data_IF_166374516900
#
_entry.id   IF_166374516900
#
_cell.length_a   1.000
_cell.length_b   1.000
_cell.length_c   1.000
_cell.angle_alpha   90.00
_cell.angle_beta   90.00
_cell.angle_gamma   90.00
#
_symmetry.space_group_name_H-M   'P 1'
#
loop_
_entity.id
_entity.type
_entity.pdbx_description
1 polymer ?
#
# COMPACT_ATOMS: atom_id res chain seq x y z
N UNK A 1 64.50 -25.26 17.30
CA UNK A 1 63.83 -24.64 18.05
C UNK A 1 61.78 -25.44 17.45
N UNK A 2 61.68 -26.27 18.06
CA UNK A 2 60.52 -26.93 17.84
C UNK A 2 58.80 -25.82 18.48
N UNK A 3 58.15 -25.86 17.51
CA UNK A 3 56.92 -25.83 17.87
C UNK A 3 56.13 -27.13 17.66
N UNK A 4 55.24 -27.65 18.16
CA UNK A 4 54.01 -28.73 18.52
C UNK A 4 53.09 -28.79 17.88
N UNK A 5 52.48 -29.45 16.92
CA UNK A 5 51.29 -29.89 17.16
C UNK A 5 50.11 -30.15 18.16
N UNK A 6 49.41 -29.65 18.97
CA UNK A 6 48.59 -30.44 19.19
C UNK A 6 47.23 -29.86 18.53
N UNK A 7 46.21 -30.86 18.17
CA UNK A 7 46.01 -32.27 18.81
C UNK A 7 44.67 -32.18 19.47
N UNK A 8 43.29 -32.56 18.27
CA UNK A 8 42.03 -33.17 19.11
C UNK A 8 41.30 -34.21 18.41
N UNK A 9 41.60 -35.31 18.88
CA UNK A 9 41.14 -36.70 18.18
C UNK A 9 39.63 -36.60 18.15
N UNK A 10 39.08 -37.14 17.21
CA UNK A 10 37.63 -37.64 17.16
C UNK A 10 37.61 -38.40 15.49
N UNK A 11 38.09 -39.75 15.98
CA UNK A 11 37.75 -40.80 15.12
C UNK A 11 36.70 -41.64 15.00
N UNK A 12 36.21 -41.82 13.65
CA UNK A 12 35.81 -43.22 13.12
C UNK A 12 34.91 -42.77 12.05
N UNK A 13 35.53 -43.52 10.95
CA UNK A 13 34.46 -44.45 9.25
C UNK A 13 34.06 -43.69 8.34
N UNK A 14 34.89 -43.45 7.33
CA UNK A 14 35.65 -44.53 6.64
C UNK A 14 35.30 -44.76 4.92
N UNK A 15 34.86 -43.94 4.28
CA UNK A 15 34.23 -45.52 3.15
C UNK A 15 35.23 -44.30 2.11
N UNK A 16 36.33 -43.75 1.50
CA UNK A 16 36.72 -44.46 0.44
C UNK A 16 36.52 -43.86 -1.13
N UNK A 17 37.39 -43.86 -1.90
CA UNK A 17 37.24 -43.79 -3.44
C UNK A 17 37.23 -42.18 -3.85
N UNK A 18 37.85 -41.17 -4.36
CA UNK A 18 39.09 -41.84 -5.50
C UNK A 18 38.18 -41.28 -6.71
N UNK A 19 39.01 -40.00 -7.70
CA UNK A 19 39.17 -40.01 -8.94
C UNK A 19 37.65 -39.58 -10.16
N UNK A 20 37.91 -38.67 -10.01
CA UNK A 20 38.07 -38.12 -11.88
C UNK A 20 38.32 -37.09 -12.03
N UNK A 21 39.34 -36.25 -12.06
CA UNK A 21 40.28 -35.26 -12.87
C UNK A 21 40.29 -35.96 -14.29
N UNK A 22 40.20 -35.21 -15.10
CA UNK A 22 40.94 -35.35 -16.78
C UNK A 22 39.81 -35.79 -17.70
N UNK A 23 40.50 -34.63 -18.53
CA UNK A 23 39.27 -34.61 -20.05
C UNK A 23 38.27 -34.47 -20.49
N UNK A 24 37.52 -33.28 -21.21
CA UNK A 24 37.43 -33.53 -22.64
C UNK A 24 38.25 -31.88 -23.00
N UNK A 25 39.15 -31.71 -23.04
CA UNK A 25 39.38 -30.15 -24.37
C UNK A 25 39.30 -31.14 -25.77
N UNK A 26 38.56 -30.22 -26.67
CA UNK A 26 38.60 -30.17 -28.24
C UNK A 26 37.91 -31.00 -28.89
N UNK A 27 37.32 -30.21 -29.94
CA UNK A 27 36.69 -30.16 -31.16
C UNK A 27 34.73 -30.78 -31.24
N UNK A 28 34.36 -29.60 -31.42
CA UNK A 28 33.55 -29.77 -32.73
C UNK A 28 32.97 -28.78 -32.91
N UNK A 29 33.88 -27.69 -33.74
CA UNK A 29 33.49 -26.54 -34.88
C UNK A 29 32.57 -27.41 -35.80
N UNK A 30 31.73 -26.45 -36.37
CA UNK A 30 31.17 -26.24 -37.84
C UNK A 30 29.74 -27.48 -37.26
N UNK A 31 28.82 -26.96 -37.01
CA UNK A 31 27.41 -27.28 -38.27
C UNK A 31 26.08 -26.35 -37.51
N UNK A 32 25.85 -25.42 -38.15
CA UNK A 32 24.60 -24.21 -37.56
C UNK A 32 24.35 -23.12 -37.90
N UNK A 33 25.01 -22.85 -38.56
CA UNK A 33 24.50 -21.32 -39.23
C UNK A 33 23.19 -21.29 -40.25
N UNK A 34 22.00 -21.87 -39.74
CA UNK A 34 20.26 -21.88 -40.02
C UNK A 34 19.40 -21.83 -38.95
N UNK A 35 19.76 -20.64 -38.43
CA UNK A 35 18.66 -20.33 -37.05
C UNK A 35 18.51 -18.16 -37.33
N UNK A 36 18.93 -17.88 -38.65
CA UNK A 36 18.61 -16.53 -39.30
C UNK A 36 17.21 -16.27 -39.54
N UNK A 37 16.27 -15.98 -38.60
CA UNK A 37 14.70 -15.78 -39.33
C UNK A 37 13.48 -15.79 -38.16
N UNK A 38 14.33 -16.20 -36.59
CA UNK A 38 13.03 -15.25 -35.90
C UNK A 38 13.45 -14.53 -35.23
N UNK A 39 13.41 -13.43 -36.09
CA UNK A 39 13.05 -12.22 -35.04
C UNK A 39 11.67 -12.28 -34.60
N UNK A 40 11.70 -12.91 -33.37
CA UNK A 40 10.77 -12.60 -32.66
C UNK A 40 10.24 -11.44 -32.39
N UNK A 41 9.18 -10.98 -33.21
CA UNK A 41 8.38 -9.93 -33.00
C UNK A 41 7.41 -10.11 -31.12
N UNK A 42 8.15 -9.68 -30.44
CA UNK A 42 7.70 -9.19 -29.11
C UNK A 42 6.95 -8.11 -29.35
N UNK A 43 5.83 -8.71 -30.05
CA UNK A 43 4.86 -7.51 -29.59
C UNK A 43 4.61 -7.19 -27.95
N UNK A 44 5.06 -6.51 -27.58
CA UNK A 44 4.79 -5.74 -26.32
C UNK A 44 3.35 -5.95 -26.30
N UNK A 45 2.84 -6.17 -26.12
CA UNK A 45 1.64 -5.96 -26.16
C UNK A 45 1.44 -4.87 -24.52
N UNK A 46 0.99 -3.55 -25.14
CA UNK A 46 0.78 -2.98 -24.34
C UNK A 46 -0.75 -3.06 -23.88
N UNK A 47 0.12 -3.37 -22.54
CA UNK A 47 -0.78 -4.11 -21.19
C UNK A 47 -1.85 -3.28 -21.23
N UNK A 48 -3.14 -3.17 -21.75
CA UNK A 48 -4.16 -2.18 -21.59
C UNK A 48 -4.13 -1.85 -20.06
N UNK A 49 -3.97 -0.95 -19.46
CA UNK A 49 -3.96 -0.36 -18.15
C UNK A 49 -5.47 0.25 -17.84
N UNK A 50 -5.91 -1.14 -17.18
CA UNK A 50 -7.28 -0.67 -16.47
C UNK A 50 -7.40 -0.03 -15.35
N UNK A 51 -8.28 1.53 -15.80
CA UNK A 51 -9.19 2.23 -14.54
C UNK A 51 -9.46 1.31 -13.33
N UNK A 52 -9.42 0.96 -12.05
CA UNK A 52 -10.18 0.17 -11.25
C UNK A 52 -10.06 1.19 -10.02
N UNK A 53 -11.87 0.79 -8.66
CA UNK A 53 -11.26 0.96 -7.70
C UNK A 53 -10.55 -0.02 -6.83
N UNK A 54 -10.07 0.59 -5.67
CA UNK A 54 -9.45 -0.09 -4.71
C UNK A 54 -10.27 -1.60 -4.71
N UNK A 55 -9.36 -3.08 -4.52
CA UNK A 55 -9.75 -4.38 -5.14
C UNK A 55 -10.40 -4.64 -3.47
N UNK A 56 -11.21 -5.31 -3.18
CA UNK A 56 -11.98 -5.60 -1.86
C UNK A 56 -10.99 -6.32 -1.75
N UNK A 57 -10.21 -7.18 -2.28
CA UNK A 57 -9.35 -8.11 -1.38
C UNK A 57 -7.99 -7.51 -0.60
N UNK A 58 -7.73 -6.20 -0.86
CA UNK A 58 -7.00 -5.39 -0.31
C UNK A 58 -7.49 -4.50 1.08
N UNK A 59 -8.77 -4.27 1.02
CA UNK A 59 -9.54 -3.64 1.99
C UNK A 59 -9.69 -4.40 3.26
N UNK A 60 -8.81 -3.36 4.82
CA UNK A 60 -8.53 -4.23 5.72
C UNK A 60 -7.44 -3.52 6.68
N UNK A 61 -7.27 -3.87 7.62
CA UNK A 61 -6.15 -3.88 8.42
C UNK A 61 -5.00 -4.93 8.43
N UNK A 62 -3.96 -4.43 8.00
CA UNK A 62 -2.77 -5.39 7.63
C UNK A 62 -1.22 -4.80 8.64
N UNK A 63 -1.14 -5.67 9.35
CA UNK A 63 0.16 -5.90 9.78
C UNK A 63 1.53 -6.64 9.47
N UNK A 64 2.58 -6.26 9.77
CA UNK A 64 3.74 -6.94 9.75
C UNK A 64 4.50 -8.39 9.86
N UNK A 65 4.87 -9.04 9.02
CA UNK A 65 4.55 -10.33 8.82
C UNK A 65 6.12 -11.01 9.70
N UNK A 66 6.01 -10.47 10.50
CA UNK A 66 7.01 -10.89 11.63
C UNK A 66 5.97 -11.37 13.12
N UNK A 67 6.72 -11.56 13.93
CA UNK A 67 6.43 -12.15 15.48
C UNK A 67 5.76 -10.54 16.00
N UNK A 68 6.75 -9.49 16.11
CA UNK A 68 5.84 -8.11 16.74
C UNK A 68 4.36 -7.75 16.12
N UNK A 69 4.30 -8.09 14.52
CA UNK A 69 2.98 -7.67 14.06
C UNK A 69 1.94 -8.44 14.02
N UNK A 70 2.27 -10.20 14.39
CA UNK A 70 1.88 -10.88 15.01
C UNK A 70 0.75 -10.80 16.64
N UNK A 71 1.93 -10.34 17.18
CA UNK A 71 1.16 -9.76 18.91
C UNK A 71 0.28 -8.34 18.21
N UNK A 72 0.63 -7.69 17.65
CA UNK A 72 0.09 -6.63 17.68
C UNK A 72 -1.35 -6.76 16.78
N UNK A 73 -1.27 -7.82 16.36
CA UNK A 73 -2.74 -8.02 15.61
C UNK A 73 -3.93 -9.05 16.50
N UNK A 74 -2.80 -9.53 17.39
CA UNK A 74 -3.65 -10.15 18.64
C UNK A 74 -4.46 -9.01 19.74
N UNK A 75 -3.31 -8.05 19.62
CA UNK A 75 -4.03 -6.96 20.09
C UNK A 75 -4.98 -6.08 19.58
N UNK A 76 -5.07 -6.08 18.31
CA UNK A 76 -5.71 -5.16 17.42
C UNK A 76 -7.36 -5.94 17.73
N UNK A 77 -7.31 -7.51 17.32
CA UNK A 77 -8.50 -8.34 17.08
C UNK A 77 -9.24 -7.76 18.39
N UNK A 78 -9.16 -7.65 19.48
CA UNK A 78 -9.31 -7.73 21.08
C UNK A 78 -10.10 -6.06 21.16
N UNK A 79 -10.04 -5.40 20.12
CA UNK A 79 -10.40 -4.07 19.88
C UNK A 79 -11.76 -4.21 19.27
N UNK A 80 -13.19 -3.23 20.25
CA UNK A 80 -14.40 -3.20 19.63
C UNK A 80 -15.11 -2.39 18.65
N UNK A 81 -14.00 -1.37 18.95
CA UNK A 81 -14.22 0.03 17.92
C UNK A 81 -13.40 1.07 17.96
N UNK A 82 -13.58 2.11 17.22
CA UNK A 82 -12.35 2.95 17.07
C UNK A 82 -12.06 3.96 18.12
N UNK A 83 -12.98 4.26 19.04
CA UNK A 83 -12.95 4.79 20.61
C UNK A 83 -12.38 4.10 21.40
N UNK A 84 -12.21 2.83 21.26
CA UNK A 84 -11.34 2.00 22.57
C UNK A 84 -9.73 2.16 22.23
N UNK A 85 -9.58 2.43 21.24
CA UNK A 85 -8.02 2.86 20.92
C UNK A 85 -7.28 3.81 21.42
N UNK A 86 -6.31 3.61 22.60
CA UNK A 86 -5.57 3.87 23.35
C UNK A 86 -4.35 3.61 23.18
N UNK A 87 -3.43 4.85 23.35
CA UNK A 87 -1.87 4.19 23.69
C UNK A 87 -1.42 2.99 24.14
N UNK A 88 -2.14 2.22 25.39
CA UNK A 88 -2.01 1.28 26.16
C UNK A 88 -2.73 0.28 25.61
N UNK A 89 -3.57 0.54 24.06
CA UNK A 89 -4.17 -1.14 23.63
C UNK A 89 -3.20 -1.37 22.71
N UNK A 90 -2.48 -0.55 22.02
CA UNK A 90 -1.55 -1.00 21.41
C UNK A 90 -2.33 -1.75 20.19
N UNK A 91 -1.62 -1.79 18.95
CA UNK A 91 -2.11 -3.13 17.85
C UNK A 91 -2.05 -1.91 16.93
N UNK A 92 -1.76 -0.81 16.89
CA UNK A 92 -1.61 -0.09 15.53
C UNK A 92 0.08 0.21 14.99
N UNK A 93 1.11 -0.14 15.83
CA UNK A 93 2.27 -0.29 15.79
C UNK A 93 2.81 -0.39 14.08
N UNK A 94 3.28 -0.03 13.16
CA UNK A 94 4.01 -0.51 11.94
C UNK A 94 2.50 -1.23 11.24
N UNK A 95 1.65 -0.99 11.41
CA UNK A 95 -0.14 -1.50 10.47
C UNK A 95 -0.18 -0.39 9.66
N UNK A 96 -0.65 -1.28 8.71
CA UNK A 96 -1.03 -0.79 7.21
C UNK A 96 -2.28 -0.92 7.03
N UNK A 97 -3.03 0.15 7.12
CA UNK A 97 -4.84 0.40 6.85
C UNK A 97 -4.91 0.89 5.28
N UNK A 98 -6.19 -0.44 4.84
CA UNK A 98 -6.47 -0.01 3.87
C UNK A 98 -7.89 0.73 3.15
N UNK A 99 -8.26 1.45 3.14
CA UNK A 99 -9.88 1.70 2.87
C UNK A 99 -10.10 1.64 1.32
N UNK A 100 -11.14 2.16 1.05
CA UNK A 100 -10.93 2.65 -0.68
C UNK A 100 -10.58 3.43 -1.09
N UNK A 101 -10.10 4.44 -0.17
CA UNK A 101 -9.80 6.02 -0.35
C UNK A 101 -8.68 6.29 -0.24
N UNK A 102 -8.16 5.74 0.91
CA UNK A 102 -7.19 5.83 2.06
C UNK A 102 -6.10 4.81 2.11
N UNK A 103 -4.81 4.93 2.06
CA UNK A 103 -3.91 3.87 2.81
C UNK A 103 -3.13 5.04 3.99
N UNK A 104 -3.40 3.96 5.44
CA UNK A 104 -2.37 4.86 6.48
C UNK A 104 -1.23 3.90 7.22
N UNK A 105 -0.20 4.24 7.08
CA UNK A 105 1.08 3.37 7.14
C UNK A 105 1.24 3.83 8.69
N UNK A 106 1.31 3.10 9.90
CA UNK A 106 1.01 3.71 11.18
C UNK A 106 3.00 3.59 11.06
N UNK A 107 3.05 4.65 11.75
CA UNK A 107 5.18 4.63 12.19
C UNK A 107 5.04 3.58 13.39
N UNK A 108 6.82 3.47 14.02
CA UNK A 108 6.74 2.84 14.54
C UNK A 108 7.13 3.66 16.36
N UNK A 109 7.03 4.81 15.60
CA UNK A 109 7.29 6.18 16.80
C UNK A 109 6.02 7.35 16.96
N UNK A 110 5.34 6.63 16.74
CA UNK A 110 3.96 7.73 16.74
C UNK A 110 2.92 8.10 15.15
N UNK A 111 2.59 9.38 15.01
CA UNK A 111 1.94 9.80 13.78
C UNK A 111 2.34 8.87 12.30
N UNK A 112 1.51 8.65 11.34
CA UNK A 112 2.21 7.86 10.43
C UNK A 112 2.29 8.35 8.85
N UNK A 113 2.41 7.90 7.98
CA UNK A 113 2.40 8.30 6.72
C UNK A 113 0.66 8.09 6.02
N UNK A 114 -0.09 9.26 5.18
CA UNK A 114 -0.80 9.12 4.70
C UNK A 114 -1.13 8.88 3.57
N UNK A 115 -1.98 8.43 2.75
CA UNK A 115 -1.58 7.67 1.07
C UNK A 115 -3.12 8.43 0.27
N UNK A 116 -3.54 9.55 0.15
CA UNK A 116 -4.80 9.47 -0.31
C UNK A 116 -4.92 9.00 -1.90
N UNK A 117 -5.35 8.03 -1.95
CA UNK A 117 -5.63 7.10 -3.10
C UNK A 117 -6.45 7.96 -4.11
N UNK A 118 -6.12 8.52 -5.42
CA UNK A 118 -6.00 9.69 -6.82
C UNK A 118 -6.67 8.69 -7.67
N UNK A 119 -5.74 7.45 -7.92
CA UNK A 119 -6.02 6.25 -9.28
C UNK A 119 -5.22 4.77 -8.49
N UNK A 120 -6.58 3.52 -9.02
CA UNK A 120 -5.83 2.52 -8.86
C UNK A 120 -5.33 1.85 -10.15
N UNK A 121 -3.97 1.33 -10.44
CA UNK A 121 -4.44 0.91 -11.89
C UNK A 121 -3.80 -0.45 -11.70
N UNK A 122 -4.54 -1.57 -12.86
CA UNK A 122 -4.50 -2.90 -12.55
C UNK A 122 -3.36 -3.06 -13.37
N UNK A 123 -2.35 -3.36 -13.15
CA UNK A 123 -1.14 -4.12 -14.13
C UNK A 123 -1.47 -6.09 -14.03
N UNK A 124 -1.71 -6.26 -12.91
CA UNK A 124 -2.33 -7.83 -13.35
C UNK A 124 -3.06 -8.40 -11.79
N UNK A 125 -3.38 -9.60 -12.36
CA UNK A 125 -4.20 -9.74 -10.82
C UNK A 125 -4.66 -9.75 -9.42
N UNK A 126 -2.65 -9.34 -9.00
CA UNK A 126 -2.49 -9.63 -8.17
C UNK A 126 -1.50 -8.03 -8.04
N UNK A 127 -1.13 -7.68 -8.68
CA UNK A 127 -0.30 -6.14 -9.11
C UNK A 127 -0.95 -4.79 -9.45
N UNK A 128 -0.87 -3.79 -8.62
CA UNK A 128 -1.78 -2.76 -8.34
C UNK A 128 -0.75 -1.76 -8.42
N UNK A 129 -0.25 -0.87 -9.06
CA UNK A 129 0.31 1.16 -8.84
C UNK A 129 -0.76 1.51 -8.76
N UNK A 130 -0.91 2.26 -7.82
CA UNK A 130 -1.63 3.23 -7.06
C UNK A 130 -0.57 4.94 -7.10
N UNK A 131 -1.64 5.95 -7.59
CA UNK A 131 -1.00 7.02 -7.28
C UNK A 131 -2.08 7.61 -6.28
N UNK A 132 -1.30 8.82 -5.40
CA UNK A 132 -1.36 8.99 -4.14
C UNK A 132 -1.02 10.32 -4.06
N UNK A 133 -1.76 11.35 -2.95
CA UNK A 133 -1.36 12.42 -2.40
C UNK A 133 -0.78 11.80 -1.13
N UNK A 134 0.32 12.15 -0.76
CA UNK A 134 1.15 12.16 0.58
C UNK A 134 1.08 12.71 1.63
N UNK A 135 1.01 12.83 2.58
CA UNK A 135 1.31 13.57 3.76
C UNK A 135 1.42 12.73 5.00
N UNK A 136 2.50 13.01 5.39
CA UNK A 136 3.54 12.64 6.74
C UNK A 136 2.62 13.17 8.12
N UNK A 137 2.80 12.89 9.39
CA UNK A 137 1.46 12.96 10.18
C UNK A 137 0.50 13.43 10.14
N UNK A 138 -0.19 14.08 8.77
CA UNK A 138 -1.79 14.01 8.67
C UNK A 138 -2.07 14.33 7.18
N UNK A 139 -2.75 14.53 7.38
CA UNK A 139 -3.88 14.17 5.82
C UNK A 139 -3.16 15.13 5.09
N UNK A 140 -2.68 14.76 3.30
CA UNK A 140 -2.72 15.95 2.44
C UNK A 140 -3.89 16.63 2.49
N UNK A 141 -3.75 17.82 2.70
CA UNK A 141 -4.55 18.68 1.78
C UNK A 141 -5.02 18.76 -0.15
N UNK A 142 -6.10 18.49 -0.36
CA UNK A 142 -6.48 18.69 -1.81
C UNK A 142 -6.44 20.07 -2.47
N UNK A 143 -5.38 20.51 -3.58
CA UNK A 143 -4.98 21.73 -4.00
C UNK A 143 -3.47 22.41 -3.85
N UNK A 144 -3.24 21.74 -2.23
CA UNK A 144 -1.76 22.27 -2.08
C UNK A 144 -1.01 20.90 -2.73
N UNK A 145 0.64 21.48 -3.17
CA UNK A 145 1.26 20.77 -3.64
C UNK A 145 1.49 19.62 -2.71
N UNK A 146 0.98 18.43 -2.29
CA UNK A 146 1.23 17.38 -1.76
C UNK A 146 2.20 16.69 -2.76
N UNK A 147 3.07 15.69 -2.10
CA UNK A 147 3.91 15.20 -3.03
C UNK A 147 3.21 14.27 -3.54
N UNK A 148 2.82 13.87 -4.80
CA UNK A 148 2.35 13.24 -5.59
C UNK A 148 3.45 11.96 -6.25
N UNK A 149 2.58 10.52 -5.26
CA UNK A 149 3.55 9.33 -5.41
C UNK A 149 2.69 8.43 -6.11
N UNK A 150 3.70 7.45 -6.91
CA UNK A 150 3.47 5.94 -7.44
C UNK A 150 4.12 5.18 -6.57
N UNK A 151 3.17 4.34 -5.76
CA UNK A 151 3.60 3.13 -5.44
C UNK A 151 2.98 1.63 -6.11
N UNK A 152 3.70 0.75 -5.75
CA UNK A 152 3.00 -0.33 -6.03
C UNK A 152 2.26 -1.30 -4.97
N UNK A 153 1.65 -1.73 -4.89
CA UNK A 153 1.14 -2.96 -4.08
C UNK A 153 1.09 -4.32 -4.99
N UNK A 154 1.29 -5.27 -3.93
CA UNK A 154 1.22 -6.85 -4.93
C UNK A 154 0.84 -7.42 -3.65
N UNK A 155 -0.30 -8.45 -3.89
CA UNK A 155 -0.68 -9.67 -3.03
C UNK A 155 -0.31 -10.71 -3.47
N UNK A 156 0.55 -11.50 -2.91
CA UNK A 156 0.85 -13.19 -3.24
C UNK A 156 0.98 -13.89 -1.71
N UNK A 157 0.27 -14.61 -2.03
CA UNK A 157 -0.17 -15.90 -1.40
C UNK A 157 -0.37 -15.64 -0.06
N UNK A 158 -1.35 -14.50 0.18
CA UNK A 158 -1.90 -13.67 1.31
C UNK A 158 -1.24 -12.56 2.10
N UNK A 159 -0.43 -12.71 1.68
CA UNK A 159 1.26 -11.53 1.72
C UNK A 159 0.90 -10.66 1.21
N UNK A 160 0.56 -8.99 1.89
CA UNK A 160 0.65 -7.92 0.76
C UNK A 160 2.04 -7.19 0.63
N UNK A 161 3.08 -7.01 0.02
CA UNK A 161 4.09 -5.83 0.00
C UNK A 161 3.65 -4.52 -0.66
N UNK A 162 4.39 -3.34 -0.13
CA UNK A 162 3.96 -1.99 -0.76
C UNK A 162 5.65 -1.52 -0.57
N UNK A 163 5.86 -1.29 -2.34
CA UNK A 163 7.02 -1.03 -3.29
C UNK A 163 6.72 0.93 -3.12
N UNK A 164 7.45 1.01 -2.49
CA UNK A 164 7.76 2.87 -3.25
C UNK A 164 8.90 2.44 -4.31
N UNK A 165 8.86 2.86 -5.99
CA UNK A 165 9.49 2.69 -7.12
C UNK A 165 10.54 3.88 -6.63
N UNK A 166 10.55 5.14 -6.20
CA UNK A 166 11.38 5.96 -5.88
C UNK A 166 11.94 6.40 -4.45
N UNK A 167 12.21 5.63 -3.31
CA UNK A 167 12.61 5.48 -2.38
C UNK A 167 13.96 5.92 -2.48
N UNK A 168 14.80 7.29 -2.59
CA UNK A 168 15.99 8.06 -2.79
C UNK A 168 17.69 7.39 -2.21
N UNK A 169 17.27 6.15 -1.19
CA UNK A 169 18.23 6.15 -0.93
C UNK A 169 18.63 4.82 -1.17
N UNK A 170 18.08 4.20 -1.93
CA UNK A 170 18.54 2.65 -2.64
C UNK A 170 18.18 2.00 -2.16
N UNK A 171 18.03 2.14 -0.62
CA UNK A 171 17.15 0.41 0.50
C UNK A 171 15.86 0.47 0.69
N UNK A 172 15.46 -0.36 -0.48
CA UNK A 172 14.34 -0.72 -0.57
C UNK A 172 13.71 -1.77 0.18
N UNK A 173 13.17 -1.02 1.32
CA UNK A 173 12.73 -1.89 2.33
C UNK A 173 11.10 -2.22 1.97
N UNK A 174 11.05 -3.70 1.38
CA UNK A 174 9.46 -3.88 1.34
C UNK A 174 9.31 -4.60 2.42
N UNK A 175 8.51 -3.98 2.85
CA UNK A 175 7.32 -4.14 4.21
C UNK A 175 6.33 -5.27 3.63
N UNK A 176 6.21 -6.43 4.15
CA UNK A 176 5.58 -7.56 4.16
C UNK A 176 4.61 -7.60 5.15
N UNK A 177 3.26 -7.65 4.55
CA UNK A 177 2.59 -7.62 5.52
C UNK A 177 1.28 -8.88 5.47
N UNK A 178 0.87 -9.25 6.15
CA UNK A 178 -0.57 -10.40 6.35
C UNK A 178 -1.45 -9.51 7.20
N UNK A 179 -2.90 -10.17 6.27
CA UNK A 179 -4.35 -9.57 6.88
C UNK A 179 -5.05 -9.72 7.99
N UNK A 180 -5.05 -9.05 9.39
CA UNK A 180 -5.44 -9.21 10.46
C UNK A 180 -6.65 -9.07 10.78
N UNK A 181 -7.38 -8.12 9.87
CA UNK A 181 -9.04 -7.82 10.19
C UNK A 181 -9.85 -7.06 9.51
N UNK A 182 -10.97 -6.89 9.52
CA UNK A 182 -11.17 -5.16 8.79
C UNK A 182 -10.95 -4.26 9.75
N UNK A 183 -10.73 -2.95 8.79
CA UNK A 183 -10.79 -1.84 9.43
C UNK A 183 -11.92 -1.73 10.76
N UNK A 184 -11.50 -1.24 12.01
CA UNK A 184 -12.43 -0.57 13.26
C UNK A 184 -13.45 0.33 12.17
N UNK A 185 -14.73 0.10 13.10
CA UNK A 185 -15.75 1.18 12.53
C UNK A 185 -15.33 2.64 13.39
N UNK A 186 -15.43 3.74 12.17
CA UNK A 186 -15.34 4.94 13.25
C UNK A 186 -14.02 5.05 13.04
N UNK A 187 -12.82 4.11 12.71
CA UNK A 187 -11.35 4.58 12.51
C UNK A 187 -11.29 6.00 11.31
N UNK A 188 -11.73 6.24 10.46
CA UNK A 188 -11.38 6.83 9.48
C UNK A 188 -12.99 7.47 8.87
N UNK A 189 -13.47 9.10 8.86
CA UNK A 189 -14.45 9.35 8.28
C UNK A 189 -14.12 9.52 7.35
N UNK A 190 -14.91 8.14 6.35
CA UNK A 190 -14.89 8.58 5.25
C UNK A 190 -15.48 10.03 4.59
N UNK A 191 -14.98 11.13 3.98
CA UNK A 191 -14.67 12.09 3.17
C UNK A 191 -16.20 11.99 2.96
N UNK A 192 -17.39 12.77 3.01
CA UNK A 192 -18.61 12.66 2.28
C UNK A 192 -18.35 12.36 0.99
N UNK A 193 -19.28 11.44 0.61
CA UNK A 193 -18.42 11.21 -0.86
C UNK A 193 -19.60 11.86 -1.61
N UNK A 194 -18.93 13.41 -2.29
CA UNK A 194 -19.57 14.12 -3.16
C UNK A 194 -20.00 13.42 -4.89
N UNK A 195 -21.30 12.69 -4.44
CA UNK A 195 -22.25 11.92 -5.06
C UNK A 195 -23.63 12.97 -5.37
N UNK A 196 -23.81 14.05 -5.50
CA UNK A 196 -24.25 14.92 -6.05
C UNK A 196 -23.90 16.61 -7.24
N UNK A 197 -23.31 16.07 -8.21
CA UNK A 197 -23.17 16.49 -9.46
C UNK A 197 -23.14 16.42 -10.83
N UNK A 198 -23.62 14.99 -10.71
CA UNK A 198 -25.03 14.66 -11.88
C UNK A 198 -25.74 15.78 -12.20
N UNK A 199 -25.98 16.64 -12.45
CA UNK A 199 -27.05 17.14 -12.57
C UNK A 199 -27.51 18.49 -12.82
N UNK A 200 -26.66 18.99 -13.79
CA UNK A 200 -26.79 20.41 -14.34
C UNK A 200 -26.72 20.53 -15.94
N UNK A 201 -27.41 19.73 -16.26
CA UNK A 201 -28.11 20.10 -17.84
C UNK A 201 -28.66 21.05 -17.63
N UNK A 202 -28.04 22.48 -18.77
CA UNK A 202 -28.93 23.60 -18.64
C UNK A 202 -30.15 23.66 -19.29
N UNK A 203 -31.18 24.54 -18.63
CA UNK A 203 -32.24 25.18 -19.19
C UNK A 203 -31.45 26.90 -19.06
N UNK A 204 -31.14 27.50 -20.05
CA UNK A 204 -31.24 28.79 -20.21
C UNK A 204 -33.22 29.17 -20.37
N UNK A 205 -33.44 29.77 -19.38
CA UNK A 205 -34.84 30.97 -19.87
C UNK A 205 -34.85 31.73 -18.98
N UNK A 206 -34.33 32.87 -19.49
CA UNK A 206 -34.42 34.31 -19.18
C UNK A 206 -36.09 34.52 -18.13
N UNK A 207 -36.61 35.26 -17.40
CA UNK A 207 -37.47 35.82 -17.62
C UNK A 207 -37.22 36.75 -16.06
N UNK A 208 -36.91 38.08 -16.18
CA UNK A 208 -37.04 39.26 -15.46
C UNK A 208 -38.56 39.09 -14.62
N UNK A 209 -38.36 39.27 -13.27
CA UNK A 209 -39.79 40.05 -12.65
C UNK A 209 -38.84 41.02 -11.01
N UNK A 210 -38.54 41.68 -11.58
CA UNK A 210 -38.79 42.93 -10.43
C UNK A 210 -40.12 43.20 -9.87
N UNK A 211 -40.15 42.70 -8.06
CA UNK A 211 -41.03 43.61 -7.75
C UNK A 211 -40.81 43.96 -6.43
N UNK A 212 -40.36 45.48 -6.29
CA UNK A 212 -40.41 46.48 -4.87
C UNK A 212 -41.20 45.85 -3.62
N UNK A 213 -40.38 45.75 -2.57
CA UNK A 213 -41.12 46.21 -1.54
C UNK A 213 -41.53 45.88 -0.44
N UNK A 214 -40.89 46.05 0.90
CA UNK A 214 -41.47 45.69 2.00
C UNK A 214 -40.56 45.99 3.25
N UNK A 215 -40.65 47.13 3.77
CA UNK A 215 -40.03 47.57 5.31
C UNK A 215 -41.18 47.16 6.10
N UNK A 216 -40.92 46.33 7.03
CA UNK A 216 -41.42 46.34 8.17
C UNK A 216 -40.31 46.51 9.88
N UNK A 217 -40.77 46.99 10.16
CA UNK A 217 -39.43 47.21 11.95
C UNK A 217 -40.32 46.60 13.06
N UNK A 218 -39.30 46.04 13.55
CA UNK A 218 -39.30 45.74 15.45
C UNK A 218 -40.51 45.51 16.04
N UNK A 219 -40.55 44.20 17.42
CA UNK A 219 -40.86 44.75 18.46
C UNK A 219 -40.08 44.00 19.22
N UNK A 220 -39.96 43.95 20.84
CA UNK A 220 -39.47 44.37 21.73
C UNK A 220 -40.01 43.12 22.60
N UNK A 221 -39.48 42.20 23.35
CA UNK A 221 -39.15 41.76 24.97
C UNK A 221 -40.34 40.85 25.75
N UNK A 222 -40.02 40.00 26.48
CA UNK A 222 -40.59 39.31 27.38
C UNK A 222 -39.35 38.87 28.41
N UNK A 223 -38.99 39.63 29.51
CA UNK A 223 -38.77 38.93 30.78
C UNK A 223 -39.87 37.86 31.50
N UNK A 224 -39.07 36.94 31.80
CA UNK A 224 -39.78 36.10 33.06
C UNK A 224 -38.98 35.25 34.03
N UNK A 225 -38.62 35.83 35.15
CA UNK A 225 -38.48 35.32 36.42
C UNK A 225 -39.17 34.53 37.01
N UNK A 226 -38.79 33.24 37.61
CA UNK A 226 -39.02 32.50 38.88
C UNK A 226 -37.75 31.80 39.38
#
# INVERSE_FOLDING_TARGET
MAVDCDGSAGDFGGIRRECRERLIVGVAMLAGLLFCGAASAQTVAATKRVLIGMPDTLLGAWHSDDDDGRLDCKAYRKIKSARDITEETGGLVGALMITSKLLHAYSDYGEGDFYVVKRVILQDSQRWDVDALVGVDSMPEEGMEGSRETFRLTLSNGVLSMNEENAADGTRHVRAFFKCGNILDGMYIEPASDKATEGYTGRAAATSRSVNGGIRPSRPGVRRTT
#
